data_IF_159292013860
#
_entry.id   IF_159292013860
#
_cell.length_a   1.000
_cell.length_b   1.000
_cell.length_c   1.000
_cell.angle_alpha   90.00
_cell.angle_beta   90.00
_cell.angle_gamma   90.00
#
_symmetry.space_group_name_H-M   'P 1'
#
loop_
_entity.id
_entity.type
_entity.pdbx_description
1 polymer ?
#
# COMPACT_ATOMS: atom_id res chain seq x y z
N UNK A 1 2.91 -16.91 -10.99
CA UNK A 1 1.60 -16.43 -10.36
C UNK A 1 1.19 -17.47 -9.35
N UNK A 2 1.58 -18.22 -8.70
CA UNK A 2 1.04 -18.55 -7.78
C UNK A 2 1.61 -18.33 -6.67
N UNK A 3 3.02 -17.70 -6.43
CA UNK A 3 3.66 -17.59 -5.64
C UNK A 3 3.09 -16.24 -4.40
N UNK A 4 2.75 -15.41 -5.59
CA UNK A 4 1.80 -14.34 -4.78
C UNK A 4 0.96 -14.34 -4.09
N UNK A 5 0.23 -15.47 -4.15
CA UNK A 5 -1.05 -15.65 -3.46
C UNK A 5 -0.23 -16.26 -2.19
N UNK A 6 0.74 -17.03 -2.27
CA UNK A 6 1.85 -17.83 -1.22
C UNK A 6 1.37 -16.64 0.07
N UNK A 7 2.70 -15.48 -0.36
CA UNK A 7 2.74 -14.14 0.53
C UNK A 7 1.30 -13.64 1.09
N UNK A 8 0.57 -13.38 0.16
CA UNK A 8 -0.93 -13.11 0.42
C UNK A 8 -1.66 -13.84 1.52
N UNK A 9 -1.56 -15.25 1.82
CA UNK A 9 -1.70 -15.87 2.63
C UNK A 9 -1.14 -15.83 3.85
N UNK A 10 0.13 -15.71 3.72
CA UNK A 10 0.81 -15.19 4.78
C UNK A 10 0.20 -13.62 5.78
N UNK A 11 0.33 -12.90 4.90
CA UNK A 11 -0.62 -11.65 5.88
C UNK A 11 -1.88 -12.15 6.25
N UNK A 12 -2.70 -13.02 5.91
CA UNK A 12 -3.58 -13.45 6.44
C UNK A 12 -3.67 -14.16 7.32
N UNK A 13 -2.88 -14.99 8.22
CA UNK A 13 -2.58 -15.54 8.87
C UNK A 13 -2.80 -15.16 10.13
N UNK A 14 -3.61 -15.43 10.93
CA UNK A 14 -3.75 -15.15 12.05
C UNK A 14 -2.84 -15.63 13.34
N UNK A 15 -2.17 -14.37 14.18
CA UNK A 15 -0.78 -14.73 15.06
C UNK A 15 -1.58 -15.67 16.44
N UNK A 16 -1.32 -16.19 16.56
CA UNK A 16 -1.88 -17.31 18.24
C UNK A 16 -1.50 -16.58 19.13
N UNK A 17 -0.48 -15.53 18.84
CA UNK A 17 -0.04 -14.88 19.84
C UNK A 17 0.03 -13.44 19.63
N UNK A 18 -0.64 -12.51 20.67
CA UNK A 18 -1.11 -11.30 19.97
C UNK A 18 0.06 -10.43 20.89
N UNK A 19 0.66 -9.58 19.44
CA UNK A 19 2.07 -9.14 19.84
C UNK A 19 1.33 -7.48 19.62
N UNK A 20 0.25 -6.95 18.65
CA UNK A 20 0.13 -5.87 18.16
C UNK A 20 -1.11 -5.98 18.36
N UNK A 21 -1.70 -3.88 18.49
CA UNK A 21 -2.80 -3.70 18.52
C UNK A 21 -3.65 -4.07 16.99
N UNK A 22 -5.28 -3.96 17.07
CA UNK A 22 -6.08 -4.25 15.86
C UNK A 22 -5.55 -3.19 15.22
N UNK A 23 -5.63 -1.37 15.61
CA UNK A 23 -5.27 -0.65 14.84
C UNK A 23 -4.00 -1.09 13.60
N UNK A 24 -3.05 -1.39 14.13
CA UNK A 24 -2.07 -1.76 13.76
C UNK A 24 -2.33 -2.79 12.60
N UNK A 25 -2.74 -3.90 12.81
CA UNK A 25 -3.20 -5.01 12.42
C UNK A 25 -4.27 -4.45 10.29
N UNK A 26 -5.27 -3.64 11.18
CA UNK A 26 -5.66 -2.71 9.84
C UNK A 26 -4.52 -2.35 8.68
N UNK A 27 -3.77 -1.60 9.37
CA UNK A 27 -2.71 -0.86 8.20
C UNK A 27 -1.82 -1.94 7.55
N UNK A 28 -1.14 -2.78 8.53
CA UNK A 28 0.00 -3.24 7.67
C UNK A 28 -1.22 -4.73 6.62
N UNK A 29 -2.05 -4.84 7.50
CA UNK A 29 -2.84 -6.38 6.75
C UNK A 29 -3.99 -5.61 5.52
N UNK A 30 -4.56 -4.90 6.03
CA UNK A 30 -6.13 -4.54 5.20
C UNK A 30 -5.60 -3.52 4.19
N UNK A 31 -5.01 -1.86 4.80
CA UNK A 31 -4.57 -1.28 3.70
C UNK A 31 -3.27 -1.84 2.74
N UNK A 32 -2.56 -2.29 3.44
CA UNK A 32 -1.62 -2.92 1.81
C UNK A 32 -2.21 -3.91 0.97
N UNK A 33 -3.30 -4.92 1.89
CA UNK A 33 -3.92 -5.61 0.28
C UNK A 33 -4.75 -4.75 -0.39
N UNK A 34 -5.08 -3.87 -0.12
CA UNK A 34 -6.24 -2.79 -0.84
C UNK A 34 -5.30 -2.09 -1.83
N UNK A 35 -4.17 -1.55 -1.69
CA UNK A 35 -3.40 -1.00 -2.40
C UNK A 35 -2.40 -1.63 -2.93
N UNK A 36 -1.95 -2.65 -2.55
CA UNK A 36 -1.53 -3.88 -3.81
C UNK A 36 -2.66 -4.09 -4.72
N UNK A 37 -3.76 -4.54 -4.80
CA UNK A 37 -5.12 -4.63 -5.43
C UNK A 37 -5.19 -3.48 -6.11
N UNK A 38 -5.32 -2.39 -5.54
CA UNK A 38 -5.67 -1.30 -6.85
C UNK A 38 -4.26 -1.14 -7.52
N UNK A 39 -3.13 -1.32 -7.02
CA UNK A 39 -1.66 -0.96 -7.61
C UNK A 39 -2.03 -2.11 -8.98
N UNK A 40 -1.92 -3.34 -8.94
CA UNK A 40 -2.57 -4.46 -9.71
C UNK A 40 -3.13 -4.08 -10.73
N UNK A 41 -4.36 -3.77 -10.44
CA UNK A 41 -5.62 -3.12 -11.26
C UNK A 41 -5.51 -2.09 -11.84
N UNK A 42 -4.42 -0.84 -11.64
CA UNK A 42 -3.81 0.08 -12.88
C UNK A 42 -3.01 -0.36 -13.46
N UNK A 43 -1.98 -1.04 -13.05
CA UNK A 43 -0.94 -1.68 -13.96
C UNK A 43 -1.37 -2.57 -15.00
N UNK A 44 -2.96 -3.58 -14.76
CA UNK A 44 -2.93 -4.09 -16.05
C UNK A 44 -3.89 -3.16 -16.83
N UNK A 45 -4.59 -1.90 -16.68
CA UNK A 45 -4.76 -1.28 -17.76
C UNK A 45 -4.34 -0.68 -18.68
N UNK A 46 -3.01 -0.15 -17.63
CA UNK A 46 -2.28 0.73 -17.94
C UNK A 46 -0.63 0.30 -19.20
N UNK A 47 -0.66 -0.92 -19.08
CA UNK A 47 0.43 -1.92 -19.72
C UNK A 47 -0.17 -3.35 -20.27
N UNK A 48 -1.40 -3.84 -20.69
CA UNK A 48 -2.16 -4.77 -21.04
C UNK A 48 -3.04 -3.89 -21.99
N UNK A 49 -3.63 -3.19 -21.17
CA UNK A 49 -4.84 -2.25 -21.62
C UNK A 49 -4.77 -1.22 -22.86
N UNK A 50 -5.57 -0.31 -22.94
CA UNK A 50 -5.51 0.65 -24.02
C UNK A 50 -5.49 1.85 -22.52
N UNK A 51 -4.53 2.56 -22.70
CA UNK A 51 -4.56 3.45 -21.25
C UNK A 51 -5.13 5.01 -21.88
N UNK A 52 -4.73 4.82 -23.38
CA UNK A 52 -5.32 6.43 -24.20
C UNK A 52 -5.90 6.32 -25.38
N UNK A 53 -7.12 7.13 -25.67
CA UNK A 53 -7.52 7.32 -27.04
C UNK A 53 -7.08 8.34 -27.59
N UNK A 54 -6.41 8.62 -28.35
CA UNK A 54 -6.18 9.82 -29.51
C UNK A 54 -6.98 10.17 -30.69
N UNK A 55 -7.31 10.67 -30.83
CA UNK A 55 -8.50 11.45 -32.20
C UNK A 55 -6.86 12.30 -33.20
N UNK A 56 -7.00 11.18 -34.27
CA UNK A 56 -6.41 11.56 -35.57
C UNK A 56 -6.95 11.13 -36.70
N UNK A 57 -6.66 12.05 -38.05
CA UNK A 57 -6.97 11.90 -39.58
C UNK A 57 -5.91 11.74 -40.20
N UNK A 58 -4.36 11.84 -40.04
CA UNK A 58 -3.64 11.29 -40.98
C UNK A 58 -2.26 10.38 -40.31
N UNK A 59 -2.36 10.11 -39.09
CA UNK A 59 -1.43 9.31 -38.48
C UNK A 59 -2.17 8.05 -37.98
N UNK A 60 -1.37 6.86 -38.00
CA UNK A 60 -1.41 5.52 -37.64
C UNK A 60 -2.27 5.42 -35.80
N UNK A 61 -3.45 5.37 -35.46
CA UNK A 61 -3.13 5.49 -34.34
C UNK A 61 -2.58 5.25 -33.24
N UNK A 62 -2.20 4.29 -33.02
CA UNK A 62 -1.53 2.97 -32.67
C UNK A 62 -0.02 3.90 -31.91
N UNK A 63 0.52 4.93 -33.09
CA UNK A 63 1.93 5.49 -32.84
C UNK A 63 1.25 6.91 -31.97
N UNK A 64 0.19 7.45 -32.88
CA UNK A 64 -0.60 8.61 -31.60
C UNK A 64 -0.64 8.30 -30.55
N UNK A 65 -1.10 7.45 -29.93
CA UNK A 65 -1.58 6.98 -28.51
C UNK A 65 -0.30 7.05 -27.75
N UNK A 66 0.44 5.72 -28.49
CA UNK A 66 1.77 5.49 -27.36
C UNK A 66 2.20 7.27 -27.23
N UNK A 67 2.70 8.17 -28.04
CA UNK A 67 2.89 9.82 -28.00
C UNK A 67 2.15 10.20 -27.27
N UNK A 68 0.82 10.81 -27.33
CA UNK A 68 0.10 11.12 -26.00
C UNK A 68 0.43 10.88 -24.70
N UNK A 69 0.47 9.18 -24.97
CA UNK A 69 0.74 8.14 -23.25
C UNK A 69 2.29 9.11 -22.58
N UNK A 70 3.54 8.62 -23.64
CA UNK A 70 4.39 9.56 -23.02
C UNK A 70 5.14 10.85 -23.18
N UNK A 71 4.10 11.17 -23.98
CA UNK A 71 4.68 12.97 -24.35
C UNK A 71 3.83 14.01 -23.03
N UNK A 72 2.94 13.15 -23.11
CA UNK A 72 2.17 13.25 -22.15
C UNK A 72 1.09 14.90 -22.24
N UNK A 73 -0.59 14.70 -21.98
CA UNK A 73 -1.55 15.80 -22.23
C UNK A 73 -1.12 16.80 -21.36
N UNK A 74 -2.24 17.64 -22.13
CA UNK A 74 -2.33 19.22 -21.43
C UNK A 74 -3.77 19.58 -21.65
N UNK A 75 -4.20 20.71 -20.35
CA UNK A 75 -5.21 21.12 -20.74
C UNK A 75 -5.38 22.52 -20.67
N UNK A 76 -5.78 23.19 -21.53
CA UNK A 76 -6.32 24.48 -21.62
C UNK A 76 -7.23 25.00 -20.35
N UNK A 77 -6.83 25.68 -19.34
CA UNK A 77 -7.77 26.31 -18.80
C UNK A 77 -8.56 27.67 -19.07
N UNK A 78 -8.26 28.53 -19.95
CA UNK A 78 -8.44 29.17 -20.44
C UNK A 78 -9.35 29.26 -21.58
N UNK A 79 -9.86 27.81 -21.85
CA UNK A 79 -10.74 27.36 -22.69
C UNK A 79 -11.56 26.32 -22.23
N UNK A 80 -11.99 26.24 -20.84
CA UNK A 80 -13.22 25.88 -20.26
C UNK A 80 -14.34 25.65 -20.37
N UNK A 81 -14.73 26.97 -20.25
CA UNK A 81 -16.37 27.95 -21.34
C UNK A 81 -16.31 27.47 -22.42
N UNK A 82 -17.60 27.10 -22.79
CA UNK A 82 -17.97 26.86 -24.36
C UNK A 82 -18.82 25.53 -24.30
N UNK A 83 -19.85 25.85 -25.62
CA UNK A 83 -20.34 24.94 -26.14
C UNK A 83 -19.88 23.71 -26.87
N UNK A 84 -20.26 22.75 -26.02
CA UNK A 84 -19.32 21.39 -26.79
C UNK A 84 -19.79 20.99 -28.19
N UNK A 85 -19.42 20.75 -29.23
CA UNK A 85 -19.76 20.51 -30.38
C UNK A 85 -19.70 21.94 -31.46
N UNK A 86 -19.72 23.05 -31.08
CA UNK A 86 -19.64 24.19 -31.63
C UNK A 86 -18.59 25.10 -31.29
N UNK A 87 -18.38 25.40 -30.15
CA UNK A 87 -16.82 26.43 -29.54
C UNK A 87 -15.90 25.22 -29.42
N UNK A 88 -16.27 24.36 -28.69
CA UNK A 88 -14.77 23.87 -28.02
C UNK A 88 -15.38 22.18 -28.36
N UNK A 89 -14.48 20.79 -28.68
CA UNK A 89 -14.53 19.53 -28.86
C UNK A 89 -15.06 18.74 -27.47
N UNK A 90 -14.09 19.55 -26.10
CA UNK A 90 -14.23 19.20 -24.75
C UNK A 90 -13.58 20.52 -23.95
N UNK A 91 -13.90 20.23 -22.82
CA UNK A 91 -13.48 21.33 -22.16
C UNK A 91 -11.96 21.60 -21.50
N UNK A 92 -11.69 22.54 -22.31
CA UNK A 92 -9.84 22.79 -21.86
C UNK A 92 -9.64 21.97 -23.00
N UNK A 93 -9.68 21.19 -23.89
CA UNK A 93 -9.31 20.71 -24.95
C UNK A 93 -9.43 21.73 -26.18
N UNK A 94 -8.12 22.48 -26.64
CA UNK A 94 -8.42 23.26 -27.81
C UNK A 94 -6.72 23.77 -28.24
N UNK A 95 -6.59 24.10 -29.77
CA UNK A 95 -5.62 24.83 -30.35
C UNK A 95 -4.73 25.42 -29.48
N UNK A 96 -3.66 25.17 -29.01
CA UNK A 96 -2.85 26.26 -28.10
C UNK A 96 -2.48 27.03 -28.79
N UNK A 97 -2.42 28.51 -28.27
CA UNK A 97 -1.86 29.41 -28.47
C UNK A 97 -0.62 29.93 -28.31
N UNK A 98 0.34 29.86 -28.38
CA UNK A 98 1.92 30.45 -27.73
C UNK A 98 1.55 31.90 -26.81
N UNK A 99 1.18 31.73 -25.93
CA UNK A 99 1.83 33.41 -25.06
C UNK A 99 0.66 33.92 -25.23
N UNK A 100 -0.65 32.89 -25.39
CA UNK A 100 -2.37 33.45 -24.71
C UNK A 100 -2.84 32.64 -23.74
N UNK A 101 -2.70 31.21 -24.05
CA UNK A 101 -3.20 30.40 -23.30
C UNK A 101 -2.11 29.80 -22.48
N UNK A 102 -2.69 29.47 -20.98
CA UNK A 102 -2.16 28.77 -19.77
C UNK A 102 -2.02 27.18 -20.24
N UNK A 103 -0.90 26.83 -20.13
CA UNK A 103 -1.46 25.07 -20.23
C UNK A 103 -1.22 24.21 -19.01
N UNK A 104 -1.60 23.42 -18.81
CA UNK A 104 -1.72 22.46 -17.44
C UNK A 104 -1.43 20.99 -18.07
N UNK A 105 -0.41 20.41 -17.81
CA UNK A 105 0.43 19.03 -17.95
C UNK A 105 -0.21 18.40 -16.90
N UNK A 106 -0.62 17.08 -17.45
CA UNK A 106 -1.07 16.07 -17.01
C UNK A 106 -0.33 14.47 -16.99
N UNK A 107 0.48 14.64 -15.95
CA UNK A 107 1.69 13.28 -16.30
C UNK A 107 1.28 12.07 -14.95
N UNK A 108 0.31 12.51 -14.28
CA UNK A 108 0.29 11.91 -13.23
C UNK A 108 -0.22 9.91 -12.93
N UNK A 109 -0.59 10.42 -13.70
CA UNK A 109 -1.57 9.08 -14.19
C UNK A 109 -0.29 7.91 -14.92
N UNK A 110 0.71 7.73 -15.20
CA UNK A 110 2.28 7.10 -15.12
C UNK A 110 2.42 6.45 -13.98
N UNK A 111 2.66 7.26 -13.25
CA UNK A 111 3.00 6.97 -11.61
C UNK A 111 2.08 6.59 -10.82
N UNK A 112 1.00 6.41 -11.00
CA UNK A 112 -0.01 5.99 -10.25
C UNK A 112 0.50 4.70 -9.21
N UNK A 113 0.39 4.00 -9.69
CA UNK A 113 1.02 2.74 -9.93
C UNK A 113 2.06 2.32 -9.24
N UNK A 114 3.18 2.90 -9.24
CA UNK A 114 4.58 3.06 -8.60
C UNK A 114 4.08 3.39 -7.39
N UNK A 115 3.84 4.41 -7.57
CA UNK A 115 3.26 5.48 -5.83
C UNK A 115 2.30 4.35 -5.18
N UNK A 116 1.19 4.09 -5.10
CA UNK A 116 0.59 2.80 -4.78
C UNK A 116 0.87 1.70 -4.01
N UNK A 117 2.24 1.38 -5.35
CA UNK A 117 2.91 -0.29 -4.62
C UNK A 117 3.80 0.70 -3.61
N UNK A 118 4.60 1.86 -3.94
CA UNK A 118 5.80 2.14 -2.66
C UNK A 118 5.40 2.61 -1.40
N UNK A 119 3.56 3.07 -1.40
CA UNK A 119 2.92 3.23 -0.17
C UNK A 119 2.43 1.90 0.25
N UNK A 120 2.22 0.73 -0.43
CA UNK A 120 1.82 -0.29 0.46
C UNK A 120 3.18 -0.92 0.98
N UNK A 121 4.27 -0.95 0.46
CA UNK A 121 5.82 -0.99 0.99
C UNK A 121 5.61 -0.45 2.25
N UNK A 122 5.77 0.80 2.44
CA UNK A 122 5.71 1.76 3.59
C UNK A 122 4.63 1.16 4.49
N UNK A 123 3.61 1.18 4.64
CA UNK A 123 2.69 0.50 5.37
C UNK A 123 3.20 -0.69 6.08
N UNK A 124 3.62 -1.76 5.50
CA UNK A 124 4.39 -2.92 5.80
C UNK A 124 5.65 -2.52 6.33
N UNK A 125 6.59 -1.85 5.76
CA UNK A 125 7.90 -1.93 6.68
C UNK A 125 7.74 -1.62 8.15
N UNK A 126 6.30 -1.11 8.85
CA UNK A 126 6.88 -1.03 10.63
C UNK A 126 6.61 -2.48 11.04
N UNK A 127 5.24 -3.04 10.38
CA UNK A 127 5.35 -4.38 10.95
C UNK A 127 6.34 -5.10 10.51
N UNK A 128 7.43 -5.11 10.02
CA UNK A 128 8.63 -5.67 9.56
C UNK A 128 9.59 -5.26 10.56
N UNK A 129 9.96 -4.09 10.69
CA UNK A 129 11.12 -3.48 12.17
C UNK A 129 10.07 -4.05 13.04
N UNK A 130 9.09 -4.44 13.45
CA UNK A 130 8.00 -4.19 14.61
C UNK A 130 8.99 -5.97 14.89
N UNK A 131 8.17 -7.02 14.62
CA UNK A 131 8.11 -8.17 14.31
C UNK A 131 9.99 -8.84 13.90
N UNK A 132 10.98 -8.22 13.67
CA UNK A 132 11.99 -8.41 13.87
C UNK A 132 12.71 -8.13 14.95
N UNK A 133 12.11 -6.93 15.72
CA UNK A 133 12.52 -6.10 16.72
C UNK A 133 12.23 -7.37 18.27
N UNK A 134 10.88 -7.62 18.12
CA UNK A 134 10.01 -8.56 18.99
C UNK A 134 10.93 -9.76 19.32
N UNK A 135 11.23 -10.07 17.73
CA UNK A 135 12.21 -11.40 18.13
C UNK A 135 11.65 -12.87 19.05
N UNK A 136 10.57 -12.83 19.08
CA UNK A 136 9.65 -13.75 19.78
C UNK A 136 9.40 -13.66 20.82
N UNK A 137 10.02 -12.43 21.78
CA UNK A 137 10.18 -12.14 23.17
C UNK A 137 8.30 -12.54 23.84
N UNK A 138 7.32 -12.15 23.50
CA UNK A 138 6.40 -12.28 23.81
C UNK A 138 5.88 -14.11 23.60
N UNK A 139 5.89 -14.63 22.18
CA UNK A 139 5.97 -15.49 22.17
C UNK A 139 6.72 -16.80 23.44
N UNK A 140 7.63 -16.54 23.63
CA UNK A 140 8.63 -17.16 24.61
C UNK A 140 7.78 -17.05 26.22
N UNK A 141 7.58 -15.54 25.97
CA UNK A 141 6.92 -15.82 27.96
C UNK A 141 5.07 -15.98 27.94
N UNK A 142 4.37 -16.50 26.93
CA UNK A 142 3.65 -17.11 26.76
C UNK A 142 3.82 -18.68 27.43
N UNK A 143 5.01 -19.29 27.10
CA UNK A 143 5.19 -20.28 27.51
C UNK A 143 4.08 -21.40 27.10
N UNK A 144 3.48 -21.59 26.26
CA UNK A 144 2.16 -21.98 25.73
C UNK A 144 0.77 -22.41 26.64
N UNK A 145 1.14 -21.14 27.50
CA UNK A 145 -0.28 -21.06 28.34
C UNK A 145 -1.22 -20.51 28.06
N UNK A 146 -1.58 -20.96 26.51
CA UNK A 146 -2.65 -20.04 25.69
C UNK A 146 -2.83 -21.17 25.30
N UNK A 147 -2.46 -22.74 25.19
CA UNK A 147 -2.82 -24.06 24.98
C UNK A 147 -4.41 -24.49 25.76
N UNK A 148 -5.28 -24.59 25.58
CA UNK A 148 -6.45 -24.97 25.93
C UNK A 148 -6.39 -26.49 26.86
N UNK A 149 -5.34 -27.39 26.44
CA UNK A 149 -4.88 -28.74 26.97
C UNK A 149 -3.95 -28.50 27.39
N UNK A 150 -3.74 -28.31 29.09
CA UNK A 150 -2.10 -27.96 29.62
C UNK A 150 -3.05 -28.56 31.19
N UNK A 151 -2.08 -29.44 31.78
CA UNK A 151 -2.10 -30.40 33.23
C UNK A 151 -2.09 -28.38 33.96
N UNK A 152 -3.12 -28.99 35.44
CA UNK A 152 -3.09 -27.77 36.02
C UNK A 152 -1.48 -27.49 36.69
N UNK A 153 -0.96 -28.79 37.35
CA UNK A 153 0.46 -28.65 38.16
C UNK A 153 1.97 -27.58 36.70
N UNK A 154 1.20 -28.24 35.54
CA UNK A 154 2.25 -27.82 34.28
C UNK A 154 2.24 -26.23 34.49
N UNK A 155 0.39 -26.03 34.52
CA UNK A 155 0.29 -24.47 34.53
C UNK A 155 1.06 -23.78 35.50
N UNK A 156 1.10 -24.10 36.89
CA UNK A 156 1.61 -23.81 37.99
C UNK A 156 3.26 -23.33 38.00
N UNK A 157 3.52 -24.31 37.49
CA UNK A 157 5.27 -24.27 37.30
C UNK A 157 5.37 -23.05 36.67
N UNK A 158 4.37 -23.22 35.31
CA UNK A 158 4.98 -22.01 33.81
C UNK A 158 4.49 -20.68 34.74
N UNK A 159 3.26 -20.69 35.66
CA UNK A 159 3.36 -19.36 36.16
C UNK A 159 4.45 -18.84 37.10
N UNK A 160 5.00 -19.60 37.86
CA UNK A 160 5.91 -18.92 38.70
C UNK A 160 7.28 -18.74 37.98
N UNK A 161 7.58 -19.64 36.98
CA UNK A 161 8.70 -19.19 35.96
C UNK A 161 8.36 -17.54 35.73
N UNK A 162 7.38 -17.15 35.29
CA UNK A 162 6.77 -16.25 34.08
C UNK A 162 7.00 -14.93 35.27
N UNK A 163 6.37 -15.18 36.85
CA UNK A 163 6.28 -14.23 37.76
C UNK A 163 7.75 -13.90 38.30
N UNK A 164 9.10 -14.87 38.26
CA UNK A 164 10.21 -14.88 38.79
C UNK A 164 10.77 -14.15 37.85
N UNK A 165 10.50 -14.55 36.11
CA UNK A 165 11.17 -13.70 35.25
C UNK A 165 11.06 -12.31 35.24
N UNK A 166 9.56 -11.59 35.83
CA UNK A 166 9.22 -10.38 35.53
C UNK A 166 9.79 -9.78 36.84
N UNK A 167 10.07 -10.15 38.01
CA UNK A 167 10.29 -9.78 39.25
C UNK A 167 11.73 -9.47 39.04
N UNK A 168 12.77 -10.54 38.64
CA UNK A 168 14.49 -10.11 38.15
C UNK A 168 14.77 -9.30 36.85
N UNK A 169 13.39 -9.14 36.17
CA UNK A 169 13.63 -7.87 34.89
C UNK A 169 12.93 -6.77 34.80
N UNK A 170 12.45 -6.39 36.24
CA UNK A 170 11.80 -5.25 36.36
C UNK A 170 12.89 -3.72 35.80
N UNK A 171 11.83 -2.84 35.08
CA UNK A 171 12.28 -1.71 34.46
C UNK A 171 13.71 -2.40 33.08
N UNK A 172 13.91 -3.67 33.44
CA UNK A 172 14.72 -3.79 31.91
C UNK A 172 14.78 -3.97 30.23
N UNK A 173 13.21 -3.84 30.42
CA UNK A 173 12.24 -3.76 28.55
C UNK A 173 11.58 -2.23 28.68
N UNK A 174 12.11 -1.06 28.72
CA UNK A 174 12.12 -0.10 28.77
C UNK A 174 12.14 -0.05 27.11
N UNK A 175 13.24 -0.01 26.50
CA UNK A 175 13.91 -0.17 24.74
C UNK A 175 12.60 -1.29 24.22
N UNK A 176 12.34 -1.93 24.88
CA UNK A 176 11.15 -2.87 24.01
C UNK A 176 9.66 -1.93 23.91
N UNK A 177 9.52 -1.34 24.70
CA UNK A 177 8.41 0.11 24.69
C UNK A 177 8.46 0.95 23.34
N UNK A 178 9.82 1.41 23.84
CA UNK A 178 10.45 2.42 22.54
C UNK A 178 10.14 1.78 21.19
N UNK A 179 10.48 0.85 20.85
CA UNK A 179 10.38 0.22 19.49
C UNK A 179 9.09 -0.51 19.33
N UNK A 180 8.12 -0.30 20.29
CA UNK A 180 6.95 -0.34 20.22
C UNK A 180 6.23 0.71 19.40
N UNK A 181 6.60 1.80 19.98
CA UNK A 181 6.07 3.08 19.71
C UNK A 181 6.69 3.88 18.59
N UNK A 182 7.66 3.26 17.90
CA UNK A 182 8.74 3.95 16.74
C UNK A 182 7.98 3.05 15.64
#
# INVERSE_FOLDING_TARGET
MFDVFGSVKGLLKLDQVCIDNNIFRLHYKATVVILIAFSLLVTSRQYIGDPIDCIVDEIPLNVMDTYCWIYSTFTIPNRLTGVAGKDIVQPGVSSHVDGHDEVKYHKYYQWVCFVLFFQAMLFYVPRYLWKTWEAGRIKMLVLDLNMPVVNDECKDERKKILVDYFVENINRHNFYAIRFFI
#
